data_IF_452422065126
#
_entry.id   IF_452422065126
#
_cell.length_a   1.000
_cell.length_b   1.000
_cell.length_c   1.000
_cell.angle_alpha   90.00
_cell.angle_beta   90.00
_cell.angle_gamma   90.00
#
_symmetry.space_group_name_H-M   'P 1'
#
loop_
_entity.id
_entity.type
_entity.pdbx_description
1 polymer ?
#
# COMPACT_ATOMS: atom_id res chain seq x y z
N UNK A 1 6.91 12.41 -15.24
CA UNK A 1 5.42 12.08 -15.52
C UNK A 1 5.40 12.33 -14.18
N UNK A 2 4.20 13.44 -13.93
CA UNK A 2 3.92 13.83 -12.02
C UNK A 2 3.10 13.25 -11.57
N UNK A 3 3.44 12.38 -9.97
CA UNK A 3 3.29 11.99 -9.35
C UNK A 3 1.79 12.26 -8.00
N UNK A 4 0.91 12.20 -8.04
CA UNK A 4 -0.49 13.19 -7.43
C UNK A 4 -0.54 12.13 -6.29
N UNK A 5 -0.76 12.71 -5.01
CA UNK A 5 -1.10 11.98 -3.74
C UNK A 5 -2.69 12.36 -3.63
N UNK A 6 -3.44 10.77 -3.54
CA UNK A 6 -4.69 10.81 -3.36
C UNK A 6 -5.00 10.12 -1.54
N UNK A 7 -5.55 11.51 -0.89
CA UNK A 7 -5.81 10.81 0.39
C UNK A 7 -6.58 11.37 1.21
N UNK A 8 -7.19 11.34 2.40
CA UNK A 8 -8.26 11.56 3.24
C UNK A 8 -8.61 10.55 4.09
N UNK A 9 -9.40 10.79 4.85
CA UNK A 9 -9.88 9.91 6.24
C UNK A 9 -10.42 8.32 5.77
N UNK A 10 -11.01 7.69 6.70
CA UNK A 10 -11.98 6.43 6.29
C UNK A 10 -13.52 7.18 6.44
N UNK A 11 -14.10 6.51 5.02
CA UNK A 11 -14.96 7.28 4.59
C UNK A 11 -15.44 8.61 4.36
N UNK A 12 -14.50 9.01 3.75
CA UNK A 12 -13.97 10.31 2.83
C UNK A 12 -14.40 10.68 1.33
N UNK A 13 -14.32 9.17 0.97
CA UNK A 13 -15.10 8.99 -0.72
C UNK A 13 -13.64 9.05 -1.88
N UNK A 14 -12.59 8.75 -0.97
CA UNK A 14 -11.16 9.12 -1.95
C UNK A 14 -11.29 7.74 -3.05
N UNK A 15 -11.92 6.60 -2.94
CA UNK A 15 -12.03 5.36 -3.50
C UNK A 15 -12.40 5.92 -4.72
N UNK A 16 -13.89 6.50 -4.52
CA UNK A 16 -15.01 7.33 -5.10
C UNK A 16 -14.31 8.28 -6.05
N UNK A 17 -13.39 9.25 -6.12
CA UNK A 17 -12.54 10.27 -6.65
C UNK A 17 -11.32 9.66 -7.36
N UNK A 18 -11.00 8.34 -6.93
CA UNK A 18 -10.41 7.69 -7.65
C UNK A 18 -10.77 7.06 -8.40
N UNK A 19 -11.72 6.83 -8.34
CA UNK A 19 -12.51 6.25 -9.49
C UNK A 19 -12.95 6.90 -10.57
N UNK A 20 -13.52 8.38 -10.49
CA UNK A 20 -13.32 9.19 -11.37
C UNK A 20 -12.31 9.86 -12.22
N UNK A 21 -11.19 9.58 -11.48
CA UNK A 21 -10.04 9.54 -11.89
C UNK A 21 -9.89 8.79 -13.14
N UNK A 22 -9.66 7.81 -12.95
CA UNK A 22 -9.61 6.24 -13.63
C UNK A 22 -10.52 6.44 -14.81
N UNK A 23 -11.79 6.85 -14.56
CA UNK A 23 -13.02 7.11 -15.96
C UNK A 23 -12.57 8.17 -16.70
N UNK A 24 -11.43 9.00 -16.49
CA UNK A 24 -11.12 10.58 -17.35
C UNK A 24 -9.43 9.91 -18.09
N UNK A 25 -9.41 8.09 -17.73
CA UNK A 25 -7.77 8.12 -18.14
C UNK A 25 -6.95 8.19 -17.66
N UNK A 26 -6.91 8.91 -16.24
CA UNK A 26 -5.85 9.27 -15.46
C UNK A 26 -5.57 7.73 -14.92
N UNK A 27 -3.95 7.03 -14.78
CA UNK A 27 -3.82 5.91 -13.90
C UNK A 27 -3.96 6.29 -12.90
N UNK A 28 -4.70 5.51 -12.00
CA UNK A 28 -4.36 5.78 -10.22
C UNK A 28 -3.88 4.11 -9.53
N UNK A 29 -2.91 4.47 -8.75
CA UNK A 29 -2.11 3.28 -8.22
C UNK A 29 -3.11 2.78 -7.14
N UNK A 30 -3.59 1.73 -6.08
CA UNK A 30 -3.81 1.76 -5.10
C UNK A 30 -3.02 0.92 -4.12
N UNK A 31 -2.41 2.24 -3.35
CA UNK A 31 -1.56 1.34 -1.95
C UNK A 31 -1.89 0.27 -1.73
N UNK A 32 -3.37 0.22 -1.08
CA UNK A 32 -3.61 -0.51 -0.06
C UNK A 32 -4.38 -1.84 -0.22
N UNK A 33 -4.54 -1.81 -1.88
CA UNK A 33 -4.65 -3.15 -2.69
C UNK A 33 -3.17 -3.36 -3.19
N UNK A 34 -2.41 -3.21 -3.60
CA UNK A 34 -0.62 -3.62 -4.13
C UNK A 34 -0.16 -3.95 -2.27
N UNK A 35 -0.20 -3.40 -1.32
CA UNK A 35 0.19 -4.21 0.20
C UNK A 35 0.11 -5.11 0.20
N UNK A 36 -1.19 -5.45 -0.20
CA UNK A 36 -2.56 -6.42 0.18
C UNK A 36 -1.67 -7.61 -0.48
N UNK A 37 -1.42 -7.47 -1.85
CA UNK A 37 -0.87 -8.34 -3.49
C UNK A 37 0.62 -8.60 -2.56
N UNK A 38 1.08 -7.51 -2.34
CA UNK A 38 2.74 -7.73 -2.37
C UNK A 38 3.08 -8.56 -0.92
N UNK A 39 2.21 -8.70 -0.36
CA UNK A 39 2.18 -9.82 1.13
C UNK A 39 2.23 -10.95 1.05
N UNK A 40 1.49 -11.54 -0.43
CA UNK A 40 1.42 -12.92 -0.82
C UNK A 40 2.49 -13.38 -1.66
N UNK A 41 3.41 -12.19 -2.14
CA UNK A 41 4.89 -12.80 -2.89
C UNK A 41 5.71 -13.39 -2.32
N UNK A 42 6.58 -14.26 -2.45
CA UNK A 42 7.52 -15.48 -1.62
C UNK A 42 8.57 -14.47 -0.81
N UNK A 43 9.07 -13.75 -1.31
CA UNK A 43 9.91 -12.53 -0.93
C UNK A 43 9.32 -12.22 0.28
N UNK A 44 8.08 -11.35 0.32
CA UNK A 44 7.85 -10.73 1.37
C UNK A 44 6.77 -11.68 2.46
N UNK A 45 6.58 -12.96 2.30
CA UNK A 45 5.68 -13.94 3.01
C UNK A 45 6.87 -14.16 3.88
N UNK A 46 7.67 -14.72 3.07
CA UNK A 46 9.02 -15.48 4.13
C UNK A 46 9.62 -14.93 5.01
N UNK A 47 9.71 -13.56 4.59
CA UNK A 47 10.23 -12.06 5.83
C UNK A 47 9.07 -11.87 6.42
N UNK A 48 8.19 -12.09 6.43
CA UNK A 48 6.57 -11.96 7.19
C UNK A 48 6.63 -12.94 8.02
N UNK A 49 6.71 -14.18 8.05
CA UNK A 49 6.75 -15.17 8.21
C UNK A 49 8.16 -15.24 9.39
N UNK A 50 9.33 -15.11 8.71
CA UNK A 50 10.24 -14.80 10.09
C UNK A 50 10.00 -13.90 10.94
N UNK A 51 9.40 -12.78 10.39
CA UNK A 51 8.98 -11.83 11.70
C UNK A 51 7.97 -11.92 12.27
N UNK A 52 6.52 -13.03 11.75
CA UNK A 52 5.54 -12.59 13.02
C UNK A 52 5.41 -14.16 13.86
N UNK A 53 6.35 -15.37 13.48
CA UNK A 53 6.38 -16.53 13.26
C UNK A 53 5.65 -17.24 11.66
N UNK A 54 5.92 -18.96 12.09
CA UNK A 54 5.40 -19.32 10.79
C UNK A 54 3.74 -19.89 10.70
N UNK A 55 3.49 -19.62 12.46
CA UNK A 55 1.90 -19.81 12.82
C UNK A 55 1.02 -18.53 11.81
N UNK A 56 1.81 -17.41 11.44
CA UNK A 56 1.03 -16.42 10.15
C UNK A 56 0.33 -17.19 8.66
N UNK A 57 0.92 -18.38 8.63
CA UNK A 57 1.38 -18.98 7.11
C UNK A 57 0.03 -19.99 7.49
N UNK A 58 -0.95 -20.16 6.44
CA UNK A 58 -1.99 -21.20 6.04
C UNK A 58 -1.20 -22.65 6.15
N UNK A 59 -2.35 -23.66 5.70
CA UNK A 59 -1.98 -24.98 5.16
C UNK A 59 -1.06 -25.13 4.18
N UNK A 60 -1.67 -23.97 2.85
CA UNK A 60 -1.22 -23.72 1.95
C UNK A 60 0.07 -23.15 1.67
N UNK A 61 0.41 -22.61 3.26
CA UNK A 61 1.67 -21.75 3.39
C UNK A 61 1.94 -20.39 2.73
N UNK A 62 0.52 -19.72 2.68
CA UNK A 62 0.54 -18.45 2.31
C UNK A 62 -0.42 -17.43 3.58
N UNK A 63 -0.57 -16.54 3.41
CA UNK A 63 -0.64 -15.21 4.66
C UNK A 63 -1.84 -15.83 4.91
N UNK A 64 -2.11 -15.72 6.20
CA UNK A 64 -3.47 -15.95 7.08
C UNK A 64 -3.21 -14.01 7.36
N UNK A 65 -4.24 -13.53 7.00
CA UNK A 65 -4.32 -11.88 7.18
C UNK A 65 -4.73 -11.87 8.48
N UNK A 66 -5.84 -12.60 9.05
CA UNK A 66 -6.37 -12.73 10.30
C UNK A 66 -5.65 -13.20 11.42
N UNK A 67 -4.54 -14.15 11.50
CA UNK A 67 -3.78 -14.15 12.29
C UNK A 67 -2.04 -12.98 12.34
N UNK A 68 -1.87 -12.25 11.33
CA UNK A 68 -1.04 -11.38 10.92
C UNK A 68 -1.89 -10.41 11.75
N UNK A 69 -2.89 -9.44 11.62
CA UNK A 69 -3.85 -8.67 11.94
C UNK A 69 -3.64 -9.31 13.87
N UNK A 70 -4.35 -10.18 14.59
CA UNK A 70 -3.91 -10.44 15.49
C UNK A 70 -2.17 -10.46 16.05
N UNK A 71 -1.52 -10.65 15.33
CA UNK A 71 -0.19 -10.58 16.03
C UNK A 71 0.81 -8.99 16.03
N UNK A 72 0.47 -8.15 15.06
CA UNK A 72 1.15 -6.48 15.32
C UNK A 72 -0.26 -5.85 15.82
N UNK A 73 -1.63 -6.37 15.80
CA UNK A 73 -2.27 -5.50 17.10
C UNK A 73 -2.19 -5.77 18.45
N UNK A 74 -1.35 -6.81 18.99
CA UNK A 74 -0.97 -7.15 20.18
C UNK A 74 0.27 -6.64 20.54
N UNK A 75 0.96 -6.07 19.42
CA UNK A 75 2.34 -5.38 19.58
C UNK A 75 2.67 -4.18 18.60
N UNK A 76 2.89 -3.21 19.15
CA UNK A 76 3.09 -1.79 18.12
C UNK A 76 4.44 -1.78 17.64
N UNK A 77 5.40 -2.50 18.43
CA UNK A 77 6.68 -2.82 17.58
C UNK A 77 6.72 -3.56 16.38
N UNK A 78 5.59 -4.81 16.59
CA UNK A 78 5.46 -5.65 15.24
C UNK A 78 5.09 -4.78 14.10
N UNK A 79 4.28 -4.21 14.51
CA UNK A 79 3.20 -3.45 13.19
C UNK A 79 4.25 -2.53 12.80
N UNK A 80 5.37 -1.93 13.54
CA UNK A 80 6.65 -0.92 12.91
C UNK A 80 7.10 -1.67 12.25
N UNK A 81 7.42 -2.35 12.41
CA UNK A 81 8.79 -3.62 11.77
C UNK A 81 7.87 -4.68 10.38
N UNK A 82 6.93 -4.85 10.78
CA UNK A 82 5.88 -4.84 9.17
C UNK A 82 5.80 -3.64 8.33
N UNK A 83 5.26 -2.58 8.94
CA UNK A 83 5.37 -1.72 8.12
C UNK A 83 6.35 -0.81 7.27
N UNK A 84 8.04 -1.34 8.06
CA UNK A 84 8.82 -1.24 7.53
C UNK A 84 9.73 -1.88 6.58
N UNK A 85 8.83 -3.12 6.19
CA UNK A 85 8.94 -4.04 5.54
C UNK A 85 7.87 -4.02 4.08
N UNK A 86 7.13 -3.74 4.53
CA UNK A 86 5.86 -3.37 3.01
C UNK A 86 6.22 -1.97 2.72
N UNK A 87 6.22 -0.49 3.44
CA UNK A 87 6.14 0.21 2.58
C UNK A 87 7.52 0.27 1.47
N UNK A 88 8.80 -0.08 1.50
CA UNK A 88 9.23 0.19 0.80
C UNK A 88 9.25 -0.80 -0.92
N UNK A 89 8.87 -1.94 -0.04
CA UNK A 89 8.12 -3.16 -1.18
C UNK A 89 7.12 -2.28 -2.18
N UNK A 90 6.06 -1.44 -1.84
CA UNK A 90 4.94 -0.63 -1.82
C UNK A 90 5.24 0.36 -2.71
N UNK A 91 6.14 1.42 -2.09
CA UNK A 91 7.43 1.73 -2.89
C UNK A 91 7.91 1.86 -4.42
N UNK A 92 8.35 0.63 -4.08
CA UNK A 92 8.92 -0.01 -5.68
C UNK A 92 8.09 -0.38 -6.38
N UNK A 93 7.17 -1.29 -6.49
CA UNK A 93 6.00 -1.03 -6.80
C UNK A 93 5.33 0.20 -7.40
N UNK A 94 4.90 0.67 -6.99
CA UNK A 94 4.49 1.48 -7.53
C UNK A 94 5.75 2.66 -8.70
N UNK A 95 6.68 2.56 -8.15
CA UNK A 95 7.69 3.07 -9.48
C UNK A 95 7.68 2.44 -10.06
N UNK A 96 8.24 1.03 -10.18
CA UNK A 96 8.24 0.50 -11.28
C UNK A 96 6.40 0.05 -12.36
N UNK A 97 5.24 -0.02 -11.32
CA UNK A 97 4.29 0.80 -12.04
C UNK A 97 3.80 2.29 -13.06
N UNK A 98 4.35 3.08 -12.55
CA UNK A 98 4.80 4.64 -12.48
C UNK A 98 5.17 4.60 -13.60
N UNK A 99 6.84 3.72 -13.77
CA UNK A 99 7.40 3.69 -15.30
C UNK A 99 6.46 3.33 -16.16
N UNK A 100 5.42 2.46 -16.53
CA UNK A 100 5.05 1.65 -17.09
C UNK A 100 3.52 2.85 -18.10
N UNK A 101 3.57 3.76 -17.71
CA UNK A 101 2.38 4.85 -17.71
C UNK A 101 2.67 5.80 -18.77
N UNK A 102 1.79 6.08 -19.95
CA UNK A 102 2.24 6.86 -20.58
C UNK A 102 1.63 8.62 -20.31
N UNK A 103 0.23 8.66 -19.40
CA UNK A 103 0.28 9.58 -18.99
C UNK A 103 0.80 11.08 -18.35
N UNK A 104 0.38 12.54 -18.66
CA UNK A 104 1.18 13.56 -18.18
C UNK A 104 1.61 12.82 -16.83
N UNK A 105 0.87 12.53 -15.71
CA UNK A 105 0.82 12.35 -14.30
C UNK A 105 -0.28 11.13 -13.76
N UNK A 106 0.62 10.96 -12.33
CA UNK A 106 -0.43 9.06 -12.16
C UNK A 106 -1.20 9.76 -10.78
N UNK A 107 -1.84 9.02 -10.36
CA UNK A 107 -2.02 9.44 -8.68
C UNK A 107 -1.87 7.82 -8.14
N UNK A 108 -1.29 8.43 -6.88
CA UNK A 108 -1.02 7.14 -5.87
C UNK A 108 -2.35 7.58 -4.56
N UNK A 109 -2.99 6.24 -4.55
CA UNK A 109 -4.23 6.47 -3.75
C UNK A 109 -4.01 6.10 -2.39
N UNK A 110 -3.73 6.42 -0.93
CA UNK A 110 -3.45 6.14 0.43
C UNK A 110 -3.89 6.57 1.49
N UNK A 111 -4.72 6.07 2.39
CA UNK A 111 -5.34 6.42 3.59
C UNK A 111 -4.35 6.96 4.27
N UNK A 112 -2.77 6.40 4.45
CA UNK A 112 -2.14 6.63 5.37
C UNK A 112 -0.72 7.27 4.59
N UNK A 113 -0.92 8.72 4.08
CA UNK A 113 -0.05 8.92 3.26
C UNK A 113 0.99 9.98 3.40
N UNK A 114 1.00 10.53 4.76
CA UNK A 114 1.72 11.19 5.62
C UNK A 114 2.31 10.34 6.91
N UNK A 115 1.70 9.54 6.96
CA UNK A 115 2.15 8.78 8.28
C UNK A 115 2.67 7.71 8.11
N UNK A 116 2.65 7.03 6.19
CA UNK A 116 3.74 6.19 5.82
C UNK A 116 4.94 6.55 5.58
N UNK A 117 5.12 8.20 5.26
CA UNK A 117 5.82 9.14 4.67
C UNK A 117 6.09 8.93 3.32
N UNK A 118 5.03 8.20 2.70
CA UNK A 118 4.84 7.93 1.02
C UNK A 118 4.23 9.44 0.90
N UNK A 119 4.47 10.33 1.07
CA UNK A 119 4.32 12.23 0.40
C UNK A 119 5.68 12.47 -0.04
N UNK A 120 7.32 12.00 0.34
CA UNK A 120 8.24 12.33 -0.28
C UNK A 120 8.70 12.93 -1.23
N UNK A 121 8.19 11.87 -2.09
CA UNK A 121 7.90 11.65 -3.92
C UNK A 121 7.19 11.82 -4.64
N UNK A 122 6.36 12.64 -3.73
CA UNK A 122 5.14 13.34 -4.73
C UNK A 122 5.68 14.99 -5.30
N UNK A 123 4.84 15.33 -6.33
CA UNK A 123 5.04 16.55 -6.66
C UNK A 123 3.57 16.83 -6.38
N UNK A 124 2.64 16.85 -5.36
CA UNK A 124 1.29 17.23 -5.35
C UNK A 124 0.41 16.25 -4.58
N UNK A 125 -0.72 16.68 -3.48
CA UNK A 125 -1.55 15.72 -2.62
C UNK A 125 -3.26 16.76 -2.86
N UNK A 126 -3.77 16.00 -3.41
CA UNK A 126 -5.22 15.94 -2.97
C UNK A 126 -5.68 15.45 -1.86
N UNK A 127 -6.16 16.15 -0.94
CA UNK A 127 -6.96 15.73 0.03
C UNK A 127 -8.68 15.48 0.11
N UNK A 128 -9.28 14.10 0.17
CA UNK A 128 -10.80 14.06 0.35
C UNK A 128 -11.47 14.19 1.54
N UNK A 129 -12.40 14.97 2.16
CA UNK A 129 -13.03 15.19 3.45
C UNK A 129 -14.35 15.66 3.33
#
# INVERSE_FOLDING_TARGET
>A
MLRIGLTGGIGSGKTTVGKIFSALGVPVYLADEAGKALLHTPVIRDQVAALLGKEVLDESGNIDRRRVAARVFADPKKLEQLNALIHPAVRRDFEDWAARQQSRYVIREAAILFESGSDADLDGVIAVS
#
